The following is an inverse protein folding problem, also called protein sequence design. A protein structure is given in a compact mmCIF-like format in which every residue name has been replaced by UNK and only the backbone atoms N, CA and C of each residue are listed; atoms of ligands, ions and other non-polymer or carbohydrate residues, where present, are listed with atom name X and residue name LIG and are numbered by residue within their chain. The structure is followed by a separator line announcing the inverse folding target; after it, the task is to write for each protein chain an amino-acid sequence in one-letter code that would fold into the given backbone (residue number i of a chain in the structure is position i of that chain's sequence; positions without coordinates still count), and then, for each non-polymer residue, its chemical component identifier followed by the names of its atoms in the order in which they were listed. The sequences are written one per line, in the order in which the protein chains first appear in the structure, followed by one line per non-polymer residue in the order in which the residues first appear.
data_IF_235890028075
#
_entry.id   IF_235890028075
#
_cell.length_a   1.000
_cell.length_b   1.000
_cell.length_c   1.000
_cell.angle_alpha   90.00
_cell.angle_beta   90.00
_cell.angle_gamma   90.00
#
_symmetry.space_group_name_H-M   'P 1'
#
loop_
_entity.id
_entity.type
_entity.pdbx_description
1 polymer ?
#
# COMPACT_ATOMS: atom_id res chain seq x y z
N UNK A 1 -8.27 -21.35 -13.24
CA UNK A 1 -7.20 -21.47 -11.97
C UNK A 1 -7.03 -19.99 -11.18
N UNK A 2 -6.49 -20.55 -9.61
CA UNK A 2 -6.15 -19.24 -8.63
C UNK A 2 -5.16 -18.69 -9.26
N UNK A 3 -5.15 -17.31 -9.77
CA UNK A 3 -4.29 -16.57 -9.45
C UNK A 3 -4.08 -15.25 -8.24
N UNK A 4 -2.96 -15.75 -7.50
CA UNK A 4 -2.23 -14.74 -6.45
C UNK A 4 -1.84 -13.92 -7.06
N UNK A 5 -2.02 -12.65 -6.62
CA UNK A 5 -1.37 -11.12 -6.69
C UNK A 5 -0.61 -10.85 -5.52
N UNK A 6 0.42 -10.29 -5.50
CA UNK A 6 1.31 -9.39 -4.63
C UNK A 6 0.80 -8.07 -4.70
N UNK A 7 0.28 -7.65 -3.51
CA UNK A 7 0.23 -5.90 -3.39
C UNK A 7 1.23 -5.48 -2.25
N UNK A 8 2.29 -4.83 -2.31
CA UNK A 8 2.98 -4.03 -1.75
C UNK A 8 2.15 -2.76 -1.21
N UNK A 9 2.50 -2.50 0.27
CA UNK A 9 2.20 -1.14 0.57
C UNK A 9 3.20 -0.78 1.44
N UNK A 10 3.38 0.48 0.81
CA UNK A 10 5.06 1.85 1.27
C UNK A 10 3.92 2.50 2.05
N UNK A 11 4.36 2.91 3.25
CA UNK A 11 3.85 3.46 3.83
C UNK A 11 4.87 4.56 4.36
N UNK A 12 4.66 5.74 4.63
CA UNK A 12 5.51 7.25 4.82
C UNK A 12 4.93 7.03 6.36
N UNK A 13 6.06 7.42 6.99
CA UNK A 13 5.79 7.64 8.67
C UNK A 13 6.68 8.96 8.96
N UNK A 14 6.13 9.87 9.77
CA UNK A 14 7.15 11.03 10.42
C UNK A 14 7.55 10.50 11.56
N UNK A 15 8.58 11.44 12.26
CA UNK A 15 9.44 10.98 13.23
C UNK A 15 9.01 10.81 14.64
N UNK A 16 7.46 10.30 14.51
CA UNK A 16 6.81 9.85 15.44
C UNK A 16 5.54 8.69 15.36
N UNK A 17 6.34 8.29 14.01
CA UNK A 17 5.24 6.75 13.31
C UNK A 17 4.04 7.05 13.30
N UNK A 18 3.91 8.24 12.63
CA UNK A 18 2.18 8.53 12.16
C UNK A 18 2.34 8.47 10.80
N UNK A 19 1.17 7.49 10.16
CA UNK A 19 1.32 7.31 8.59
C UNK A 19 1.07 8.96 8.26
N UNK A 20 2.01 9.24 7.40
CA UNK A 20 1.30 10.69 6.32
C UNK A 20 1.05 9.94 4.93
N UNK A 21 1.72 9.39 4.45
CA UNK A 21 1.12 8.96 3.03
C UNK A 21 1.65 7.49 3.04
N UNK A 22 0.63 6.90 2.09
CA UNK A 22 0.61 5.23 1.42
C UNK A 22 0.17 5.67 0.10
N UNK A 23 1.51 4.49 -0.56
CA UNK A 23 1.79 3.97 -2.01
C UNK A 23 1.52 2.32 -2.30
N UNK A 24 0.51 2.12 -3.31
CA UNK A 24 0.49 0.74 -3.67
C UNK A 24 1.05 0.74 -4.46
N UNK A 25 1.66 -1.04 -4.54
CA UNK A 25 2.16 -1.53 -6.06
C UNK A 25 1.39 -2.87 -6.33
N UNK A 26 0.45 -3.16 -7.19
CA UNK A 26 0.31 -4.77 -7.68
C UNK A 26 0.79 -4.72 -9.26
N UNK A 27 1.83 -5.82 -9.22
CA UNK A 27 2.48 -5.76 -10.60
C UNK A 27 1.00 -6.32 -11.49
N UNK A 28 0.83 -6.91 -11.24
CA UNK A 28 -0.63 -7.67 -12.01
C UNK A 28 -1.74 -7.02 -12.44
N UNK A 29 -1.57 -5.59 -11.98
CA UNK A 29 -2.50 -4.46 -12.37
C UNK A 29 -1.97 -3.18 -13.34
N UNK A 30 -0.08 -3.52 -13.49
CA UNK A 30 0.48 -2.61 -13.86
C UNK A 30 0.50 -0.79 -12.95
N UNK A 31 -0.17 -0.91 -12.06
CA UNK A 31 -0.39 0.03 -10.92
C UNK A 31 1.05 0.18 -10.27
N UNK A 32 1.94 0.81 -10.79
CA UNK A 32 3.59 0.83 -9.50
C UNK A 32 3.15 1.83 -8.80
N UNK A 33 3.40 1.91 -7.51
CA UNK A 33 3.91 3.08 -6.84
C UNK A 33 2.91 3.88 -6.61
N UNK A 34 1.11 3.83 -6.44
CA UNK A 34 0.33 4.52 -7.08
C UNK A 34 -0.32 5.02 -5.79
N UNK A 35 -0.43 6.45 -5.39
CA UNK A 35 -0.97 6.63 -4.29
C UNK A 35 -2.74 6.58 -4.13
N UNK A 36 -2.17 6.18 -2.69
CA UNK A 36 -4.02 5.38 -1.99
C UNK A 36 -4.86 6.73 -1.99
N UNK A 37 -5.33 6.54 -2.18
CA UNK A 37 -7.02 7.68 -1.89
C UNK A 37 -7.51 7.07 -0.19
N UNK A 38 -7.62 5.93 -0.14
CA UNK A 38 -8.23 5.63 1.50
C UNK A 38 -7.79 3.89 1.43
N UNK A 39 -6.92 3.62 2.70
CA UNK A 39 -6.82 2.28 3.54
C UNK A 39 -7.91 2.30 4.46
N UNK A 40 -8.55 0.60 5.05
CA UNK A 40 -8.68 0.71 6.24
C UNK A 40 -8.09 -0.09 7.59
N UNK A 41 -6.55 -0.07 7.97
CA UNK A 41 -5.62 -0.92 8.22
C UNK A 41 -6.26 -0.73 10.04
N UNK A 42 -5.83 -2.09 10.25
CA UNK A 42 -5.98 -2.38 11.11
C UNK A 42 -4.33 -2.49 11.98
N UNK A 43 -4.02 -2.08 12.53
CA UNK A 43 -2.87 -2.68 13.29
C UNK A 43 -2.60 -2.59 14.75
N UNK A 44 -2.02 -3.82 15.35
CA UNK A 44 -1.55 -3.49 16.77
C UNK A 44 -1.20 -3.19 17.63
#
# INVERSE_FOLDING_TARGET
MKKTSNIELAVALNENNVPETIHWSADDTGHNNSPAKAFFLSLW
#
